data_IF_420935047300
#
_entry.id   IF_420935047300
#
_cell.length_a   1.000
_cell.length_b   1.000
_cell.length_c   1.000
_cell.angle_alpha   90.00
_cell.angle_beta   90.00
_cell.angle_gamma   90.00
#
_symmetry.space_group_name_H-M   'P 1'
#
loop_
_entity.id
_entity.type
_entity.pdbx_description
1 polymer ?
#
# COMPACT_ATOMS: atom_id res chain seq x y z
N UNK A 1 -8.65 -6.80 4.18
CA UNK A 1 -7.62 -5.97 4.46
C UNK A 1 -6.42 -5.59 3.20
N UNK A 2 -7.21 -3.99 3.03
CA UNK A 2 -6.42 -3.49 2.12
C UNK A 2 -4.94 -3.06 2.25
N UNK A 3 -4.16 -2.23 1.72
CA UNK A 3 -2.62 -1.83 1.98
C UNK A 3 -2.83 -0.69 2.73
N UNK A 4 -4.02 -0.03 2.83
CA UNK A 4 -4.41 0.93 3.68
C UNK A 4 -4.13 1.02 5.46
N UNK A 5 -4.96 -0.46 5.37
CA UNK A 5 -5.09 -0.91 6.65
C UNK A 5 -3.88 -1.65 7.54
N UNK A 6 -2.83 -1.75 6.76
CA UNK A 6 -1.35 -2.45 7.10
C UNK A 6 -0.64 -1.05 7.27
N UNK A 7 -0.91 0.23 6.88
CA UNK A 7 0.35 0.75 7.18
C UNK A 7 -0.48 1.62 8.03
N UNK A 8 -1.91 1.72 8.38
CA UNK A 8 -2.67 2.50 9.73
C UNK A 8 -1.83 1.80 10.73
N UNK A 9 -1.92 0.14 10.92
CA UNK A 9 -1.61 -0.50 12.07
C UNK A 9 0.00 -0.44 12.33
N UNK A 10 0.79 -0.17 11.43
CA UNK A 10 2.03 -0.03 11.42
C UNK A 10 1.99 1.41 11.84
N UNK A 11 1.34 2.31 11.44
CA UNK A 11 1.58 3.91 11.68
C UNK A 11 1.42 4.17 13.40
N UNK A 12 0.36 3.19 13.76
CA UNK A 12 -0.31 3.10 14.93
C UNK A 12 0.32 2.66 15.91
N UNK A 13 0.99 1.27 15.77
CA UNK A 13 2.36 1.20 16.67
C UNK A 13 3.43 1.96 16.61
N UNK A 14 3.97 2.26 15.53
CA UNK A 14 5.35 3.06 15.54
C UNK A 14 4.84 4.01 16.84
N UNK A 15 3.48 4.71 16.66
CA UNK A 15 3.36 6.11 17.46
C UNK A 15 2.80 5.60 19.13
N UNK A 16 2.77 4.47 19.33
CA UNK A 16 2.35 3.81 20.15
C UNK A 16 4.00 3.93 21.12
N UNK A 17 4.75 2.76 20.08
CA UNK A 17 5.86 2.30 20.54
C UNK A 17 6.99 3.27 20.77
N UNK A 18 7.05 4.34 19.98
CA UNK A 18 8.36 5.71 19.71
C UNK A 18 7.86 6.40 20.50
N UNK A 19 6.24 7.24 20.77
CA UNK A 19 6.46 8.41 21.28
C UNK A 19 5.03 7.89 22.44
N UNK A 20 5.05 7.24 22.57
CA UNK A 20 4.06 7.35 23.67
C UNK A 20 3.05 7.54 23.69
N UNK A 21 2.24 7.69 22.61
CA UNK A 21 0.62 7.68 22.25
C UNK A 21 -0.04 6.69 23.00
N UNK A 22 -1.15 6.96 23.61
CA UNK A 22 -2.35 5.72 24.24
C UNK A 22 -2.94 5.54 22.38
N UNK A 23 -3.37 4.12 22.98
CA UNK A 23 -3.69 3.53 21.56
C UNK A 23 -5.25 4.06 21.34
N UNK A 24 -6.01 4.94 22.41
CA UNK A 24 -7.06 5.38 22.85
C UNK A 24 -7.49 6.58 21.82
N UNK A 25 -5.67 7.25 21.32
CA UNK A 25 -5.82 8.48 20.72
C UNK A 25 -5.72 8.31 18.81
N UNK A 26 -6.27 6.57 19.16
CA UNK A 26 -6.66 6.20 17.36
C UNK A 26 -7.89 5.13 17.46
N UNK A 27 -8.60 5.14 18.24
CA UNK A 27 -9.93 4.61 18.49
C UNK A 27 -10.70 5.66 18.00
N UNK A 28 -11.93 5.05 16.75
CA UNK A 28 -12.90 5.78 16.30
C UNK A 28 -12.83 6.30 14.99
N UNK A 29 -11.53 6.30 14.43
CA UNK A 29 -11.21 7.02 12.97
C UNK A 29 -10.55 6.41 11.90
N UNK A 30 -11.50 5.46 10.95
CA UNK A 30 -10.53 4.70 10.39
C UNK A 30 -9.54 5.55 8.84
N UNK A 31 -10.40 6.60 8.82
CA UNK A 31 -8.98 7.67 8.03
C UNK A 31 -8.34 8.76 8.68
N UNK A 32 -8.34 9.00 9.87
CA UNK A 32 -7.68 9.51 10.79
C UNK A 32 -8.08 11.39 10.70
N UNK A 33 -8.72 11.34 10.30
CA UNK A 33 -9.80 12.85 10.48
C UNK A 33 -10.04 13.42 11.73
N UNK A 34 -10.11 12.57 12.72
CA UNK A 34 -10.46 13.63 14.19
C UNK A 34 -9.30 13.44 15.02
N UNK A 35 -8.24 12.78 14.55
CA UNK A 35 -6.75 12.80 15.34
C UNK A 35 -6.10 14.27 14.99
N UNK A 36 -5.44 14.19 16.29
CA UNK A 36 -4.79 15.74 16.67
C UNK A 36 -4.08 15.84 15.59
N UNK A 37 -4.05 17.30 15.62
CA UNK A 37 -3.07 18.02 14.17
C UNK A 37 -2.18 17.32 14.03
N UNK A 38 -1.36 16.71 15.56
CA UNK A 38 0.00 16.78 14.89
C UNK A 38 0.22 14.85 15.00
N UNK A 39 -0.48 14.39 15.49
CA UNK A 39 -0.98 13.09 14.72
C UNK A 39 -1.08 12.98 13.46
N UNK A 40 -2.26 14.15 12.90
CA UNK A 40 -2.44 14.06 11.36
C UNK A 40 -1.14 14.24 10.50
N UNK A 41 -0.59 15.40 11.11
CA UNK A 41 1.21 15.53 10.44
C UNK A 41 2.03 14.24 10.43
N UNK A 42 2.35 13.78 11.35
CA UNK A 42 3.24 12.25 11.72
C UNK A 42 2.54 11.68 10.44
N UNK A 43 1.24 11.24 10.50
CA UNK A 43 0.18 10.60 9.28
C UNK A 43 1.15 10.75 8.44
N UNK A 44 0.83 12.29 7.86
CA UNK A 44 1.09 12.42 6.15
C UNK A 44 2.33 12.36 6.11
N UNK A 45 3.49 12.66 6.97
CA UNK A 45 4.88 12.25 6.68
C UNK A 45 5.24 10.58 6.49
N UNK A 46 4.70 10.09 7.36
CA UNK A 46 4.76 8.43 7.70
C UNK A 46 4.07 7.97 6.29
N UNK A 47 2.91 8.51 5.43
CA UNK A 47 2.72 8.04 4.31
C UNK A 47 3.43 8.52 2.98
N UNK A 48 3.92 9.69 3.24
CA UNK A 48 4.84 9.88 2.35
C UNK A 48 5.86 9.36 2.09
N UNK A 49 6.94 9.22 3.40
CA UNK A 49 7.78 8.33 4.05
C UNK A 49 7.84 6.59 3.05
N UNK A 50 6.63 6.36 3.57
CA UNK A 50 6.22 4.58 3.25
C UNK A 50 5.87 4.85 1.54
N UNK A 51 5.43 5.62 0.91
CA UNK A 51 5.56 6.12 -1.01
C UNK A 51 6.78 6.38 -1.04
N UNK A 52 7.07 7.24 -0.59
CA UNK A 52 9.03 7.27 -1.00
C UNK A 52 9.79 5.89 -0.81
N UNK A 53 9.55 5.09 0.11
CA UNK A 53 10.09 3.83 0.53
C UNK A 53 9.48 2.97 -0.44
N UNK A 54 8.45 2.72 -0.86
CA UNK A 54 7.87 1.95 -2.00
C UNK A 54 8.48 2.50 -3.05
N UNK A 55 8.13 3.15 -3.89
CA UNK A 55 9.24 4.11 -4.77
C UNK A 55 10.53 3.53 -4.89
N UNK A 56 11.14 3.69 -4.16
CA UNK A 56 12.51 3.09 -3.71
C UNK A 56 12.57 1.42 -3.43
N UNK A 57 11.78 1.07 -3.03
CA UNK A 57 11.34 -0.39 -3.11
C UNK A 57 11.41 -0.61 -4.69
N UNK A 58 12.09 -1.75 -5.45
CA UNK A 58 12.06 -2.48 -7.15
C UNK A 58 11.19 -3.17 -6.87
N UNK A 59 9.82 -3.25 -7.62
CA UNK A 59 8.75 -4.01 -7.73
C UNK A 59 9.22 -5.70 -7.79
N UNK A 60 9.38 -6.39 -7.16
CA UNK A 60 10.04 -7.64 -7.68
C UNK A 60 8.72 -8.70 -8.74
N UNK A 61 7.66 -8.01 -9.02
CA UNK A 61 6.30 -8.33 -9.72
C UNK A 61 5.50 -7.34 -10.05
N UNK A 62 4.38 -7.57 -10.72
CA UNK A 62 3.56 -6.94 -11.28
C UNK A 62 2.11 -7.42 -11.49
N UNK A 63 1.46 -7.36 -11.57
CA UNK A 63 0.22 -8.02 -11.64
C UNK A 63 -1.13 -7.49 -11.90
N UNK A 64 -1.24 -8.21 -13.18
CA UNK A 64 -2.56 -7.29 -14.17
C UNK A 64 -3.43 -7.65 -13.61
N UNK A 65 -4.44 -7.04 -13.12
CA UNK A 65 -5.68 -6.66 -12.48
C UNK A 65 -7.23 -6.14 -13.25
N UNK A 66 -7.73 -7.05 -13.23
CA UNK A 66 -9.34 -6.85 -14.37
C UNK A 66 -10.46 -6.38 -13.40
N UNK A 67 -10.55 -4.94 -13.63
CA UNK A 67 -11.37 -4.09 -12.64
C UNK A 67 -12.75 -4.29 -12.86
N UNK A 68 -13.18 -5.15 -14.12
CA UNK A 68 -14.67 -5.54 -14.21
C UNK A 68 -15.23 -6.55 -13.48
N UNK A 69 -14.17 -7.72 -13.46
CA UNK A 69 -14.26 -8.58 -12.94
C UNK A 69 -13.63 -8.91 -11.47
N UNK A 70 -13.02 -7.78 -11.50
CA UNK A 70 -12.36 -7.87 -9.75
C UNK A 70 -11.20 -9.65 -9.34
N UNK A 71 -10.64 -9.80 -10.95
CA UNK A 71 -9.59 -10.66 -10.96
C UNK A 71 -8.27 -10.46 -11.41
N UNK A 72 -7.04 -11.48 -11.07
CA UNK A 72 -6.12 -11.40 -11.49
C UNK A 72 -6.25 -12.10 -12.98
N UNK A 73 -5.46 -11.50 -13.97
CA UNK A 73 -5.11 -12.15 -14.99
C UNK A 73 -4.21 -13.06 -14.77
N UNK A 74 -2.92 -12.56 -14.61
CA UNK A 74 -1.32 -12.63 -14.64
C UNK A 74 -0.44 -11.83 -13.91
N UNK A 75 0.69 -12.51 -13.91
CA UNK A 75 1.64 -12.06 -12.53
C UNK A 75 3.46 -11.78 -13.49
N UNK A 76 3.91 -10.92 -13.30
CA UNK A 76 5.14 -10.81 -14.25
C UNK A 76 6.31 -10.49 -13.49
N UNK A 77 7.17 -10.55 -13.13
CA UNK A 77 8.39 -10.10 -12.76
C UNK A 77 9.27 -8.74 -13.39
N UNK A 78 9.14 -8.92 -14.83
CA UNK A 78 9.31 -7.48 -15.54
C UNK A 78 8.24 -6.53 -15.64
N UNK A 79 8.94 -5.31 -15.44
CA UNK A 79 8.17 -4.66 -15.71
C UNK A 79 7.56 -4.22 -16.85
N UNK A 80 8.84 -4.26 -17.79
CA UNK A 80 8.18 -3.72 -19.26
C UNK A 80 7.20 -5.00 -20.10
N UNK A 81 7.93 -6.14 -19.66
CA UNK A 81 6.79 -7.64 -20.09
C UNK A 81 5.24 -7.20 -19.50
N UNK A 82 5.47 -7.31 -18.27
CA UNK A 82 3.79 -6.44 -17.61
C UNK A 82 3.63 -5.14 -18.63
N UNK A 83 3.72 -4.23 -18.66
CA UNK A 83 2.94 -3.39 -19.73
C UNK A 83 2.89 -3.77 -20.83
N UNK A 84 3.87 -4.50 -21.48
CA UNK A 84 3.21 -4.76 -22.81
C UNK A 84 1.69 -5.75 -23.51
N UNK A 85 1.93 -6.46 -21.77
CA UNK A 85 0.66 -7.72 -21.88
C UNK A 85 -0.88 -6.42 -21.33
N UNK A 86 -0.18 -5.91 -20.25
CA UNK A 86 -1.57 -5.03 -19.84
C UNK A 86 -1.93 -4.16 -21.14
N UNK A 87 -0.68 -3.93 -21.84
CA UNK A 87 -1.28 -2.82 -23.45
C UNK A 87 -2.45 -3.98 -24.40
N UNK A 88 -2.18 -5.32 -24.38
CA UNK A 88 -2.98 -6.17 -25.17
C UNK A 88 -4.62 -6.15 -24.08
N UNK A 89 -4.22 -6.42 -23.24
CA UNK A 89 -5.61 -6.43 -22.04
C UNK A 89 -6.64 -5.06 -22.62
N UNK A 90 -5.91 -4.27 -22.31
CA UNK A 90 -6.45 -3.04 -22.07
C UNK A 90 -7.73 -2.33 -23.26
N UNK A 91 -7.43 -3.09 -24.57
CA UNK A 91 -7.73 -3.18 -25.70
C UNK A 91 -9.45 -4.37 -25.81
N UNK A 92 -9.56 -4.43 -24.69
CA UNK A 92 -10.20 -5.26 -24.12
C UNK A 92 -10.86 -5.79 -23.20
N UNK A 93 -10.15 -4.98 -21.85
CA UNK A 93 -10.94 -4.92 -20.48
C UNK A 93 -10.39 -3.99 -19.77
N UNK A 94 -11.15 -3.19 -18.84
CA UNK A 94 -10.53 -2.17 -17.53
C UNK A 94 -9.21 -3.19 -16.94
N UNK A 95 -7.96 -2.92 -17.10
CA UNK A 95 -7.07 -3.50 -16.56
C UNK A 95 -6.46 -2.15 -15.98
N UNK A 96 -5.77 -2.46 -14.67
CA UNK A 96 -4.80 -1.75 -14.83
C UNK A 96 -3.09 -2.66 -13.87
N UNK A 97 -2.23 -2.28 -13.85
CA UNK A 97 -0.71 -2.89 -13.04
C UNK A 97 -0.64 -2.54 -12.17
N UNK A 98 -0.62 -3.47 -11.30
CA UNK A 98 -0.44 -3.55 -9.98
C UNK A 98 0.91 -3.82 -9.64
N UNK A 99 2.08 -2.60 -9.10
CA UNK A 99 3.21 -3.21 -8.51
C UNK A 99 3.35 -4.30 -7.44
N UNK A 100 4.02 -5.24 -6.97
CA UNK A 100 4.07 -5.87 -6.12
C UNK A 100 5.27 -5.93 -5.49
N UNK A 101 5.50 -5.57 -4.28
CA UNK A 101 6.46 -5.63 -3.28
C UNK A 101 6.32 -6.77 -1.91
N UNK A 102 8.20 -7.35 -2.19
CA UNK A 102 7.78 -8.05 -1.05
C UNK A 102 7.60 -7.23 0.39
N UNK A 103 6.66 -7.53 1.14
CA UNK A 103 6.74 -7.60 2.53
C UNK A 103 7.22 -8.66 2.75
N UNK A 104 8.80 -8.08 3.58
CA UNK A 104 9.40 -9.26 4.45
C UNK A 104 8.56 -9.41 5.18
N UNK A 105 7.67 -10.52 5.79
CA UNK A 105 6.75 -10.64 6.58
C UNK A 105 7.40 -11.67 7.44
N UNK A 106 7.65 -11.34 8.57
CA UNK A 106 7.89 -11.84 9.41
C UNK A 106 8.70 -13.25 9.50
N UNK A 107 10.20 -13.48 9.59
CA UNK A 107 11.42 -14.03 10.17
C UNK A 107 10.92 -14.10 11.74
N UNK A 108 10.72 -15.11 12.14
CA UNK A 108 10.33 -15.81 13.94
C UNK A 108 9.47 -15.38 14.44
#
# INVERSE_FOLDING_TARGET
>A
MTNSDVLKEEFEKFMVDKFLYSIKAFDNNLDGIYWSTTIQNCWKAYQAAWETSRKKMEPMAYMIFNENTNTVITYKENKEEAKEILSRYQSVYCCKLIPLYYQPNDKT
#
